data_IF_080457317632
#
_entry.id   IF_080457317632
#
_cell.length_a   1.000
_cell.length_b   1.000
_cell.length_c   1.000
_cell.angle_alpha   90.00
_cell.angle_beta   90.00
_cell.angle_gamma   90.00
#
_symmetry.space_group_name_H-M   'P 1'
#
loop_
_entity.id
_entity.type
_entity.pdbx_description
1 polymer ?
#
# COMPACT_ATOMS: atom_id res chain seq x y z
N UNK A 1 -57.66 44.82 9.20
CA UNK A 1 -56.77 44.87 9.68
C UNK A 1 -56.21 46.56 8.51
N UNK A 2 -56.09 47.35 9.27
CA UNK A 2 -56.05 48.55 8.66
C UNK A 2 -55.38 48.47 7.31
N UNK A 3 -55.77 49.27 6.28
CA UNK A 3 -55.30 49.49 4.91
C UNK A 3 -53.88 49.83 4.39
N UNK A 4 -53.12 50.64 5.69
CA UNK A 4 -51.64 50.94 5.85
C UNK A 4 -50.94 49.60 6.33
N UNK A 5 -51.58 48.42 7.30
CA UNK A 5 -51.08 47.48 7.35
C UNK A 5 -50.46 46.49 6.15
N UNK A 6 -51.70 46.49 5.56
CA UNK A 6 -51.78 45.35 4.18
C UNK A 6 -50.94 46.19 3.39
N UNK A 7 -50.61 47.14 3.01
CA UNK A 7 -49.42 47.94 2.16
C UNK A 7 -48.64 47.28 2.69
N UNK A 8 -48.17 47.65 4.17
CA UNK A 8 -46.66 47.15 4.34
C UNK A 8 -46.67 45.68 4.39
N UNK A 9 -47.53 44.78 4.72
CA UNK A 9 -47.00 43.33 4.17
C UNK A 9 -46.75 43.15 2.97
N UNK A 10 -47.68 43.87 2.02
CA UNK A 10 -47.54 43.18 0.43
C UNK A 10 -45.75 43.72 0.31
N UNK A 11 -45.73 45.41 0.85
CA UNK A 11 -44.08 45.44 0.16
C UNK A 11 -43.40 44.84 0.85
N UNK A 12 -43.23 44.19 2.23
CA UNK A 12 -42.44 43.23 2.88
C UNK A 12 -42.13 42.13 1.93
N UNK A 13 -43.57 41.30 1.71
CA UNK A 13 -43.56 40.20 0.82
C UNK A 13 -42.82 40.48 -0.28
N UNK A 14 -43.13 41.16 -1.50
CA UNK A 14 -42.64 41.75 -2.72
C UNK A 14 -40.97 41.93 -2.95
N UNK A 15 -40.49 42.31 -1.48
CA UNK A 15 -39.25 42.47 -1.51
C UNK A 15 -38.45 40.97 -0.74
N UNK A 16 -39.02 40.17 -0.39
CA UNK A 16 -38.29 39.32 0.91
C UNK A 16 -38.76 37.94 0.17
N UNK A 17 -39.36 38.02 -0.61
CA UNK A 17 -40.14 36.33 -1.90
C UNK A 17 -38.76 36.51 -2.35
N UNK A 18 -38.46 37.19 -3.45
CA UNK A 18 -37.28 37.37 -4.19
C UNK A 18 -36.41 36.98 -3.80
N UNK A 19 -35.52 38.19 -2.70
CA UNK A 19 -34.45 37.89 -1.84
C UNK A 19 -34.50 36.57 -1.60
N UNK A 20 -35.29 35.37 -0.81
CA UNK A 20 -35.28 33.93 -0.49
C UNK A 20 -34.92 33.18 -1.71
N UNK A 21 -35.56 33.24 -2.57
CA UNK A 21 -35.42 32.67 -4.01
C UNK A 21 -34.18 33.07 -4.39
N UNK A 22 -33.63 34.38 -4.50
CA UNK A 22 -32.31 34.14 -4.78
C UNK A 22 -31.61 33.51 -4.33
N UNK A 23 -31.52 33.72 -3.10
CA UNK A 23 -30.51 33.24 -2.12
C UNK A 23 -30.44 31.88 -1.86
N UNK A 24 -32.00 31.03 -2.10
CA UNK A 24 -31.92 29.50 -2.61
C UNK A 24 -31.11 28.80 -3.70
N UNK A 25 -31.28 29.82 -5.12
CA UNK A 25 -30.50 29.53 -5.91
C UNK A 25 -29.07 29.71 -5.97
N UNK A 26 -28.73 30.59 -5.30
CA UNK A 26 -27.29 30.76 -5.61
C UNK A 26 -26.96 29.50 -4.07
N UNK A 27 -26.94 29.42 -3.40
CA UNK A 27 -27.19 28.34 -2.56
C UNK A 27 -26.75 26.86 -2.96
N UNK A 28 -28.07 26.60 -4.06
CA UNK A 28 -27.90 25.51 -4.56
C UNK A 28 -26.85 25.30 -5.91
N UNK A 29 -26.33 26.46 -6.40
CA UNK A 29 -25.15 26.56 -7.47
C UNK A 29 -24.05 26.56 -6.86
N UNK A 30 -23.69 27.27 -5.60
CA UNK A 30 -22.40 27.22 -4.85
C UNK A 30 -22.29 25.73 -4.22
N UNK A 31 -23.30 25.13 -3.85
CA UNK A 31 -23.05 23.56 -3.53
C UNK A 31 -22.57 22.62 -4.68
N UNK A 32 -23.36 22.46 -5.51
CA UNK A 32 -23.40 22.05 -7.32
C UNK A 32 -22.09 22.60 -7.39
N UNK A 33 -21.48 23.42 -7.17
CA UNK A 33 -20.12 23.71 -7.36
C UNK A 33 -18.91 23.04 -6.84
N UNK A 34 -18.95 23.35 -5.47
CA UNK A 34 -18.32 23.13 -4.23
C UNK A 34 -18.09 21.21 -4.46
N UNK A 35 -18.90 21.07 -4.90
CA UNK A 35 -18.95 19.16 -5.01
C UNK A 35 -18.27 18.75 -6.01
N UNK A 36 -18.16 19.65 -7.80
CA UNK A 36 -17.58 19.32 -8.63
C UNK A 36 -16.37 19.43 -8.39
N UNK A 37 -15.81 20.68 -7.65
CA UNK A 37 -14.63 21.08 -7.51
C UNK A 37 -13.99 20.11 -6.34
N UNK A 38 -14.77 19.72 -5.40
CA UNK A 38 -14.14 18.21 -4.72
C UNK A 38 -13.41 16.92 -5.34
N UNK A 39 -15.10 16.60 -6.03
CA UNK A 39 -14.80 15.97 -6.74
C UNK A 39 -13.12 15.71 -7.70
N UNK A 40 -13.30 16.67 -8.71
CA UNK A 40 -12.17 17.10 -9.65
C UNK A 40 -10.67 16.98 -8.31
N UNK A 41 -10.87 17.41 -7.39
CA UNK A 41 -9.67 17.24 -6.71
C UNK A 41 -9.19 16.11 -6.12
N UNK A 42 -10.27 15.21 -5.47
CA UNK A 42 -9.84 13.71 -4.90
C UNK A 42 -9.45 13.05 -6.30
N UNK A 43 -10.10 12.96 -7.25
CA UNK A 43 -9.52 12.16 -8.83
C UNK A 43 -8.44 13.09 -9.12
N UNK A 44 -8.01 14.11 -9.01
CA UNK A 44 -6.43 14.47 -9.53
C UNK A 44 -5.32 13.68 -8.10
N UNK A 45 -5.91 13.75 -6.92
CA UNK A 45 -5.27 13.44 -5.60
C UNK A 45 -4.87 12.19 -5.63
N UNK A 46 -6.11 11.07 -6.20
CA UNK A 46 -6.02 9.70 -6.81
C UNK A 46 -4.76 9.34 -7.55
N UNK A 47 -5.02 9.96 -8.66
CA UNK A 47 -4.14 10.15 -9.75
C UNK A 47 -2.52 10.42 -9.49
N UNK A 48 -2.36 10.98 -8.70
CA UNK A 48 -0.89 11.51 -8.33
C UNK A 48 -0.26 10.67 -7.71
N UNK A 49 -1.61 9.75 -6.34
CA UNK A 49 -0.76 8.85 -5.92
C UNK A 49 -1.23 7.84 -6.30
N UNK A 50 -1.88 6.95 -7.30
CA UNK A 50 -1.81 5.75 -8.33
C UNK A 50 -0.40 5.58 -8.88
N UNK A 51 0.23 7.27 -9.67
CA UNK A 51 1.72 7.21 -10.14
C UNK A 51 2.52 7.01 -9.47
N UNK A 52 2.16 7.51 -8.30
CA UNK A 52 3.61 7.65 -7.19
C UNK A 52 3.40 6.25 -6.45
N UNK A 53 2.90 5.54 -5.86
CA UNK A 53 2.87 4.11 -6.18
C UNK A 53 3.26 2.87 -6.74
N UNK A 54 2.92 3.27 -8.08
CA UNK A 54 3.66 2.42 -9.22
C UNK A 54 4.72 2.35 -9.43
N UNK A 55 5.55 4.04 -9.61
CA UNK A 55 6.54 4.13 -9.49
C UNK A 55 7.43 3.93 -7.99
N UNK A 56 7.12 3.56 -7.30
CA UNK A 56 7.50 3.08 -5.97
C UNK A 56 8.27 1.34 -6.23
N UNK A 57 6.87 0.92 -6.77
CA UNK A 57 6.65 -0.56 -6.98
C UNK A 57 8.06 -0.76 -8.18
N UNK A 58 8.21 0.13 -9.17
CA UNK A 58 9.35 -0.01 -10.31
C UNK A 58 10.22 -0.26 -9.81
N UNK A 59 10.49 1.01 -8.46
CA UNK A 59 11.77 1.37 -8.24
C UNK A 59 12.36 -0.17 -7.02
N UNK A 60 11.38 -0.76 -6.08
CA UNK A 60 11.37 -1.98 -5.45
C UNK A 60 11.94 -3.02 -6.88
N UNK A 61 11.58 -3.67 -7.79
CA UNK A 61 11.48 -4.42 -8.51
C UNK A 61 12.57 -4.02 -9.31
N UNK A 62 13.32 -2.91 -9.57
CA UNK A 62 14.87 -2.07 -10.10
C UNK A 62 15.89 -2.62 -8.73
N UNK A 63 15.33 -2.68 -7.95
CA UNK A 63 16.13 -2.65 -6.36
C UNK A 63 16.69 -4.09 -6.31
N UNK A 64 15.43 -5.12 -6.61
CA UNK A 64 15.46 -6.54 -6.92
C UNK A 64 16.45 -7.16 -7.66
N UNK A 65 16.53 -6.47 -8.60
CA UNK A 65 17.06 -6.49 -10.20
C UNK A 65 18.50 -6.18 -9.34
N UNK A 66 18.81 -4.66 -9.13
CA UNK A 66 20.11 -4.52 -8.10
C UNK A 66 21.09 -5.78 -7.52
N UNK A 67 19.92 -6.02 -6.10
CA UNK A 67 20.30 -7.30 -5.56
C UNK A 67 20.80 -8.45 -6.02
N UNK A 68 19.72 -8.98 -7.15
CA UNK A 68 19.92 -9.89 -8.09
C UNK A 68 21.15 -10.15 -8.87
N UNK A 69 21.71 -9.13 -9.63
CA UNK A 69 23.06 -8.85 -10.16
C UNK A 69 24.16 -9.43 -9.35
N UNK A 70 23.97 -8.71 -8.03
CA UNK A 70 25.33 -8.83 -6.90
C UNK A 70 24.83 -10.49 -6.89
N UNK A 71 24.48 -10.82 -6.45
CA UNK A 71 24.07 -12.27 -5.80
C UNK A 71 24.92 -13.56 -7.23
N UNK A 72 24.56 -12.63 -8.70
CA UNK A 72 24.78 -13.90 -9.18
C UNK A 72 26.29 -13.65 -9.85
N UNK A 73 26.98 -12.24 -9.28
CA UNK A 73 28.01 -12.28 -9.64
C UNK A 73 28.72 -12.99 -8.75
N UNK A 74 28.52 -12.60 -6.76
CA UNK A 74 29.16 -12.89 -6.26
C UNK A 74 29.16 -14.27 -5.26
N UNK A 75 27.85 -14.67 -5.41
CA UNK A 75 27.51 -15.99 -4.62
C UNK A 75 28.66 -16.88 -4.55
N UNK A 76 28.49 -17.15 -3.34
CA UNK A 76 29.58 -18.39 -3.21
C UNK A 76 28.68 -19.56 -2.26
N UNK A 77 27.96 -20.64 -2.59
CA UNK A 77 27.29 -21.11 -1.79
C UNK A 77 27.96 -21.88 -0.74
N UNK A 78 29.10 -22.08 -0.80
CA UNK A 78 29.49 -22.40 0.63
C UNK A 78 29.85 -21.39 1.52
N UNK A 79 29.72 -20.28 1.30
CA UNK A 79 29.88 -18.90 1.90
C UNK A 79 29.51 -17.82 1.51
N UNK A 80 28.00 -18.30 1.65
CA UNK A 80 26.97 -17.10 1.58
C UNK A 80 26.90 -15.78 2.15
N UNK A 81 27.26 -15.90 3.31
CA UNK A 81 27.77 -15.13 4.64
C UNK A 81 28.82 -13.83 4.20
N UNK A 82 29.42 -14.47 3.16
CA UNK A 82 30.39 -13.28 2.57
C UNK A 82 29.72 -12.42 1.90
N UNK A 83 28.29 -12.11 1.47
CA UNK A 83 28.01 -11.20 0.62
C UNK A 83 26.92 -9.87 1.66
N UNK A 84 27.33 -10.70 3.07
CA UNK A 84 26.02 -9.62 4.13
C UNK A 84 26.61 -8.50 3.83
N UNK A 85 27.98 -7.95 3.98
CA UNK A 85 27.79 -5.97 4.11
C UNK A 85 27.13 -5.64 2.80
N UNK A 86 27.98 -6.48 1.66
CA UNK A 86 27.22 -5.81 0.23
C UNK A 86 25.82 -5.94 0.50
N UNK A 87 24.90 -7.19 0.79
CA UNK A 87 23.54 -7.36 0.58
C UNK A 87 22.47 -6.22 1.74
N UNK A 88 23.23 -6.37 2.59
CA UNK A 88 22.57 -5.40 3.82
C UNK A 88 23.05 -3.87 3.38
N UNK A 89 24.05 -3.90 3.05
CA UNK A 89 24.09 -2.07 2.28
C UNK A 89 23.25 -1.91 1.67
N UNK A 90 23.17 -2.53 0.25
CA UNK A 90 22.28 -2.32 -0.80
C UNK A 90 20.99 -2.36 -0.29
N UNK A 91 20.22 -3.17 0.44
CA UNK A 91 19.01 -3.36 0.90
C UNK A 91 18.52 -2.55 1.62
N UNK A 92 19.82 -1.43 2.63
CA UNK A 92 18.97 -0.72 3.34
C UNK A 92 18.90 0.69 2.79
N UNK A 93 19.73 0.78 1.91
CA UNK A 93 19.65 2.00 0.92
C UNK A 93 18.72 1.96 -0.03
N UNK A 94 18.25 1.07 -0.48
CA UNK A 94 17.00 0.58 -1.19
C UNK A 94 15.72 0.71 -0.95
N UNK A 95 16.03 0.60 1.17
CA UNK A 95 14.57 0.54 1.82
C UNK A 95 14.11 -0.75 2.10
N UNK A 96 14.56 -1.86 1.81
CA UNK A 96 14.12 -3.42 2.32
C UNK A 96 14.32 -3.17 3.35
N UNK A 97 13.03 -3.99 4.17
CA UNK A 97 13.06 -4.57 5.55
C UNK A 97 14.54 -5.78 5.42
N UNK A 98 13.92 -6.63 4.34
CA UNK A 98 14.66 -7.93 4.68
C UNK A 98 15.18 -8.22 3.18
N UNK A 99 16.43 -8.91 3.13
CA UNK A 99 16.74 -9.70 1.99
C UNK A 99 17.24 -10.96 1.64
N UNK A 100 16.49 -11.97 0.82
CA UNK A 100 16.93 -13.26 1.46
C UNK A 100 17.58 -13.69 -0.21
N UNK A 101 18.48 -14.64 -0.10
CA UNK A 101 19.01 -15.63 -0.99
C UNK A 101 18.23 -17.24 -0.35
N UNK A 102 17.72 -17.43 -1.24
CA UNK A 102 17.33 -18.88 -1.35
C UNK A 102 17.68 -19.84 -2.34
N UNK A 103 18.17 -20.91 -1.41
CA UNK A 103 19.05 -22.11 -2.27
C UNK A 103 17.86 -22.56 -3.16
N UNK A 104 18.18 -23.80 -4.12
CA UNK A 104 16.93 -24.71 -5.18
C UNK A 104 16.35 -25.86 -4.50
N UNK A 105 17.13 -26.23 -3.06
CA UNK A 105 16.50 -27.09 -2.07
C UNK A 105 15.21 -26.59 -0.99
N UNK A 106 15.18 -24.64 -1.29
CA UNK A 106 14.41 -24.08 -0.73
C UNK A 106 15.08 -24.14 1.17
N UNK A 107 16.09 -24.01 0.92
CA UNK A 107 17.08 -23.41 2.19
C UNK A 107 17.03 -22.13 2.06
N UNK A 108 16.83 -21.06 3.23
CA UNK A 108 17.38 -19.81 3.34
C UNK A 108 18.63 -20.05 3.77
N UNK A 109 19.53 -19.59 2.64
CA UNK A 109 21.00 -19.48 3.05
C UNK A 109 21.27 -18.19 3.34
N UNK A 110 20.86 -17.13 3.08
CA UNK A 110 20.95 -15.62 3.38
C UNK A 110 19.83 -15.03 3.68
N UNK A 111 19.85 -14.25 4.94
CA UNK A 111 18.69 -13.25 5.36
C UNK A 111 19.84 -12.10 5.81
N UNK A 112 19.21 -10.76 5.67
CA UNK A 112 19.79 -9.61 5.85
C UNK A 112 19.58 -8.76 7.68
N UNK A 113 17.86 -9.38 7.57
CA UNK A 113 17.64 -9.63 9.32
C UNK A 113 17.98 -10.56 9.84
N UNK A 114 18.36 -11.93 9.50
CA UNK A 114 18.77 -12.88 10.06
C UNK A 114 17.33 -13.37 11.50
N UNK A 115 16.59 -13.37 10.88
CA UNK A 115 14.82 -13.85 11.58
C UNK A 115 14.77 -15.06 11.43
N UNK A 116 14.04 -15.95 12.36
CA UNK A 116 13.82 -16.88 12.51
C UNK A 116 13.68 -18.08 11.49
N UNK A 117 13.53 -17.13 10.22
CA UNK A 117 13.75 -17.97 8.90
C UNK A 117 14.66 -18.23 8.29
N UNK A 118 16.33 -17.63 8.59
CA UNK A 118 17.17 -18.08 8.38
C UNK A 118 18.03 -19.38 8.98
N UNK A 119 18.06 -19.80 7.84
CA UNK A 119 18.72 -21.61 7.90
C UNK A 119 17.39 -22.55 8.09
N UNK A 120 15.93 -22.07 7.84
CA UNK A 120 14.74 -22.45 7.40
C UNK A 120 14.80 -22.64 6.41
N UNK A 121 13.81 -23.89 5.63
CA UNK A 121 13.67 -25.01 4.71
C UNK A 121 12.21 -23.67 4.30
N UNK A 122 11.79 -23.33 2.92
CA UNK A 122 10.72 -22.96 2.49
C UNK A 122 9.78 -23.96 1.90
N UNK A 123 10.46 -25.29 1.40
CA UNK A 123 9.18 -26.65 1.05
C UNK A 123 8.75 -27.10 2.39
N UNK A 124 9.28 -27.42 3.23
CA UNK A 124 9.46 -28.72 3.92
C UNK A 124 9.30 -28.23 5.94
N UNK A 125 10.36 -27.03 5.85
CA UNK A 125 10.15 -26.44 7.46
C UNK A 125 8.97 -25.77 8.09
N UNK A 126 9.23 -24.69 8.90
CA UNK A 126 8.03 -24.43 9.98
C UNK A 126 7.65 -23.00 9.16
N UNK A 127 8.38 -22.93 7.93
CA UNK A 127 7.62 -21.88 6.82
C UNK A 127 7.38 -21.56 6.23
N UNK A 128 6.88 -23.08 5.49
CA UNK A 128 6.58 -23.63 4.39
C UNK A 128 5.06 -22.84 3.98
N UNK A 129 4.18 -22.76 4.36
CA UNK A 129 2.75 -21.89 4.35
C UNK A 129 3.16 -20.49 4.23
N UNK A 130 4.25 -19.62 4.37
CA UNK A 130 3.90 -18.37 5.01
C UNK A 130 4.06 -17.69 3.31
N UNK A 131 3.74 -16.38 3.23
CA UNK A 131 3.59 -15.19 1.96
C UNK A 131 5.34 -15.83 1.36
N UNK A 132 6.66 -15.69 2.02
CA UNK A 132 7.85 -15.90 1.65
C UNK A 132 8.05 -16.97 0.98
N UNK A 133 7.53 -18.57 1.48
CA UNK A 133 7.62 -19.67 1.29
C UNK A 133 6.87 -19.49 -0.32
N UNK A 134 5.64 -18.57 -0.45
CA UNK A 134 4.52 -18.91 -1.72
C UNK A 134 5.38 -17.67 -2.69
N UNK A 135 5.67 -16.59 -2.24
CA UNK A 135 6.33 -16.01 -3.86
C UNK A 135 7.96 -17.29 -3.93
N UNK A 136 8.51 -17.62 -3.20
CA UNK A 136 9.90 -18.03 -3.38
C UNK A 136 8.87 -19.69 -4.64
N UNK A 137 8.08 -20.12 -4.33
CA UNK A 137 7.40 -21.17 -5.21
C UNK A 137 6.73 -20.49 -6.26
N UNK A 138 6.24 -19.27 -6.63
CA UNK A 138 5.58 -18.70 -7.37
C UNK A 138 6.91 -18.00 -8.27
N UNK A 139 8.38 -17.59 -8.11
CA UNK A 139 9.45 -17.13 -8.63
C UNK A 139 10.03 -18.13 -9.66
N UNK A 140 10.18 -19.49 -9.12
CA UNK A 140 10.49 -20.80 -9.45
C UNK A 140 9.71 -21.13 -10.75
N UNK A 141 8.12 -20.75 -10.87
CA UNK A 141 7.70 -21.02 -11.74
C UNK A 141 7.55 -20.37 -12.97
N UNK A 142 7.80 -18.62 -12.61
CA UNK A 142 7.81 -17.51 -13.38
C UNK A 142 9.52 -17.13 -13.65
N UNK A 143 9.74 -18.16 -14.47
CA UNK A 143 11.79 -17.59 -14.82
C UNK A 143 11.92 -16.29 -14.62
N UNK A 144 12.71 -15.51 -13.67
CA UNK A 144 13.38 -14.58 -14.51
C UNK A 144 12.16 -13.48 -14.29
N UNK A 145 10.78 -13.61 -13.58
CA UNK A 145 10.16 -12.56 -13.79
C UNK A 145 9.82 -11.69 -12.44
N UNK A 146 9.61 -10.89 -12.14
CA UNK A 146 9.85 -10.27 -10.53
C UNK A 146 8.58 -10.76 -10.08
N UNK A 147 7.82 -11.57 -9.19
CA UNK A 147 6.61 -11.65 -8.56
C UNK A 147 6.34 -11.44 -7.02
N UNK A 148 5.18 -10.57 -6.70
CA UNK A 148 5.27 -9.95 -5.68
C UNK A 148 3.83 -10.96 -4.96
N UNK A 149 3.95 -11.16 -3.37
CA UNK A 149 2.77 -12.08 -2.38
C UNK A 149 2.54 -10.16 -1.45
N UNK A 150 1.25 -9.97 -1.54
CA UNK A 150 0.87 -9.29 -0.75
C UNK A 150 0.63 -9.34 1.15
N UNK A 151 0.59 -8.89 1.71
CA UNK A 151 1.17 -8.49 2.81
C UNK A 151 0.23 -9.80 3.60
N UNK A 152 0.55 -10.33 4.33
CA UNK A 152 0.16 -11.28 5.49
C UNK A 152 0.62 -11.28 6.75
N UNK A 153 0.56 -12.22 8.03
CA UNK A 153 1.08 -11.97 8.82
C UNK A 153 1.77 -13.05 8.65
N UNK A 154 3.28 -12.59 9.22
CA UNK A 154 4.61 -13.46 8.98
C UNK A 154 5.04 -13.51 10.47
N UNK A 155 5.28 -14.80 10.83
CA UNK A 155 5.90 -15.28 12.05
C UNK A 155 6.97 -15.06 12.52
N UNK A 156 8.14 -15.24 11.33
CA UNK A 156 9.44 -14.59 11.59
C UNK A 156 9.79 -13.40 12.25
N UNK A 157 8.63 -12.50 11.57
CA UNK A 157 8.80 -10.82 12.04
C UNK A 157 7.58 -10.91 12.96
N UNK A 158 7.58 -11.68 14.58
CA UNK A 158 6.73 -11.49 15.06
C UNK A 158 5.08 -11.94 14.77
N UNK A 159 4.79 -12.02 13.94
CA UNK A 159 3.47 -11.72 13.22
C UNK A 159 3.48 -10.99 12.19
N UNK A 160 3.77 -9.94 12.08
CA UNK A 160 3.98 -8.22 11.95
C UNK A 160 3.67 -8.62 10.47
N UNK A 161 2.38 -7.92 9.76
CA UNK A 161 2.43 -8.07 8.11
C UNK A 161 3.75 -7.71 7.25
N UNK A 162 4.05 -8.85 6.03
CA UNK A 162 5.02 -8.65 5.44
C UNK A 162 4.38 -8.75 4.17
N UNK A 163 5.14 -8.43 2.94
CA UNK A 163 5.26 -8.68 1.81
C UNK A 163 6.20 -8.74 1.35
N UNK A 164 6.01 -9.56 0.23
CA UNK A 164 7.59 -10.10 -0.43
C UNK A 164 7.59 -9.46 -1.73
N UNK A 165 8.56 -9.53 -2.23
CA UNK A 165 8.94 -9.60 -3.68
C UNK A 165 10.01 -10.99 -4.06
N UNK A 166 10.09 -11.58 -5.39
CA UNK A 166 11.16 -12.02 -5.55
C UNK A 166 11.82 -12.23 -7.08
N UNK A 167 12.86 -12.91 -7.29
CA UNK A 167 12.95 -12.86 -8.68
C UNK A 167 13.78 -14.11 -8.50
N UNK A 168 13.29 -15.53 -9.61
CA UNK A 168 14.62 -16.64 -9.59
C UNK A 168 15.78 -16.43 -10.36
N UNK A 169 16.91 -16.74 -10.03
CA UNK A 169 18.23 -16.81 -11.08
C UNK A 169 18.84 -17.98 -11.06
N UNK A 170 19.47 -18.31 -12.30
CA UNK A 170 20.07 -18.89 -12.95
C UNK A 170 21.73 -19.30 -12.40
N UNK A 171 22.82 -19.67 -11.27
CA UNK A 171 23.71 -19.59 -10.83
C UNK A 171 24.36 -21.40 -11.10
N UNK A 172 25.08 -21.43 -11.62
CA UNK A 172 25.99 -22.40 -12.05
C UNK A 172 24.81 -23.52 -12.22
N UNK A 173 23.37 -23.84 -13.44
CA UNK A 173 22.97 -24.65 -13.47
C UNK A 173 21.79 -24.83 -12.53
N UNK A 174 22.22 -24.64 -11.59
CA UNK A 174 20.71 -24.12 -10.29
C UNK A 174 20.26 -22.93 -10.47
N UNK A 175 18.63 -22.91 -9.73
CA UNK A 175 18.26 -22.12 -9.61
C UNK A 175 17.86 -21.74 -8.16
N UNK A 176 18.37 -20.14 -7.98
CA UNK A 176 18.03 -19.52 -6.59
C UNK A 176 16.73 -18.95 -6.59
N UNK A 177 16.44 -18.19 -5.64
CA UNK A 177 15.58 -16.95 -5.50
C UNK A 177 16.16 -16.36 -4.55
N UNK A 178 16.33 -14.95 -5.03
CA UNK A 178 16.42 -13.69 -4.46
C UNK A 178 14.98 -12.75 -4.33
N UNK A 179 14.67 -12.87 -2.65
CA UNK A 179 13.83 -12.23 -2.27
C UNK A 179 14.12 -10.92 -1.51
N UNK A 180 13.08 -10.27 -1.57
CA UNK A 180 12.98 -8.98 -0.39
C UNK A 180 11.81 -8.80 0.34
N UNK A 181 11.62 -8.33 1.42
CA UNK A 181 10.40 -7.82 2.42
C UNK A 181 10.33 -6.35 2.30
N UNK A 182 9.17 -5.86 2.03
CA UNK A 182 9.37 -4.80 1.18
C UNK A 182 8.45 -3.91 2.77
N UNK A 183 9.06 -2.44 3.36
CA UNK A 183 8.98 -1.85 4.06
C UNK A 183 7.82 -1.22 4.30
N UNK A 184 6.46 -1.14 5.02
CA UNK A 184 5.64 -0.56 5.17
C UNK A 184 5.92 0.98 5.65
N UNK A 185 6.90 1.32 6.18
CA UNK A 185 7.49 2.75 6.07
C UNK A 185 7.38 3.24 4.67
N UNK A 186 8.47 2.67 3.86
CA UNK A 186 8.18 3.54 2.51
C UNK A 186 7.06 3.62 1.68
N UNK A 187 5.98 2.78 1.79
CA UNK A 187 4.73 2.96 1.70
C UNK A 187 3.79 3.72 2.05
N UNK A 188 3.90 4.20 3.47
CA UNK A 188 3.41 5.17 4.64
C UNK A 188 4.06 6.26 4.03
N UNK A 189 5.39 6.63 3.81
CA UNK A 189 6.33 7.55 3.17
C UNK A 189 5.40 8.73 2.11
N UNK A 190 4.89 7.29 1.10
CA UNK A 190 4.07 8.07 -0.05
C UNK A 190 2.89 8.35 0.14
N UNK A 191 1.74 7.37 0.96
CA UNK A 191 0.48 7.53 1.66
C UNK A 191 0.40 9.32 2.45
N UNK A 192 1.10 9.03 3.18
CA UNK A 192 0.95 9.90 4.61
C UNK A 192 1.29 11.20 3.72
N UNK A 193 1.57 11.90 2.33
CA UNK A 193 2.03 13.33 2.08
C UNK A 193 0.09 13.54 1.88
N UNK A 194 0.21 14.81 2.38
CA UNK A 194 -1.25 15.24 2.62
C UNK A 194 -1.18 16.32 1.83
N UNK A 195 -0.67 17.23 1.11
CA UNK A 195 -0.29 17.93 0.40
C UNK A 195 -1.40 18.14 -0.45
N UNK A 196 -2.49 19.24 -0.10
CA UNK A 196 -4.01 19.31 -0.73
C UNK A 196 -5.35 18.85 -0.45
N UNK A 197 -4.90 18.31 0.78
CA UNK A 197 -6.11 17.42 1.04
C UNK A 197 -6.89 18.13 2.19
N UNK A 198 -6.48 19.47 2.54
CA UNK A 198 -6.86 20.17 4.12
C UNK A 198 -6.94 19.19 5.22
N UNK A 199 -7.53 19.77 6.33
CA UNK A 199 -7.37 19.25 7.20
C UNK A 199 -8.52 17.47 7.72
N UNK A 200 -9.33 17.26 6.90
CA UNK A 200 -10.01 16.00 6.66
C UNK A 200 -9.73 14.86 5.75
N UNK A 201 -8.80 16.02 4.86
CA UNK A 201 -8.43 14.76 3.58
C UNK A 201 -7.43 13.19 3.84
N UNK A 202 -7.13 12.35 3.91
CA UNK A 202 -6.20 11.40 3.40
C UNK A 202 -6.03 10.35 1.90
N UNK A 203 -5.27 9.68 2.17
CA UNK A 203 -5.04 8.38 1.17
C UNK A 203 -5.00 7.22 1.88
N UNK A 204 -4.84 6.07 1.32
CA UNK A 204 -3.91 5.06 2.22
C UNK A 204 -4.83 3.78 0.95
N UNK A 205 -3.86 2.78 0.83
CA UNK A 205 -4.18 1.70 0.44
C UNK A 205 -4.46 0.37 1.19
N UNK A 206 -5.52 -0.29 0.30
CA UNK A 206 -6.24 -1.17 1.00
C UNK A 206 -6.49 -2.50 0.05
N UNK A 207 -6.15 -3.53 0.62
CA UNK A 207 -6.09 -4.96 0.01
C UNK A 207 -7.64 -5.35 -0.46
N UNK A 208 -7.15 -6.62 -1.46
CA UNK A 208 -9.01 -6.47 -1.54
C UNK A 208 -9.26 -7.62 -0.27
N UNK A 209 -8.94 -7.87 0.71
CA UNK A 209 -9.68 -8.32 1.91
C UNK A 209 -9.75 -7.24 2.53
N UNK A 210 -9.83 -6.01 2.23
CA UNK A 210 -10.64 -4.73 2.86
C UNK A 210 -9.56 -4.63 3.96
N UNK A 211 -7.94 -5.00 3.92
CA UNK A 211 -7.37 -4.78 5.10
C UNK A 211 -6.24 -3.57 4.72
N UNK A 212 -5.74 -3.13 5.13
CA UNK A 212 -5.27 -1.69 5.25
C UNK A 212 -3.63 -2.54 4.57
N UNK A 213 -3.49 -1.67 3.58
CA UNK A 213 -1.70 -1.52 2.75
C UNK A 213 -0.93 -0.52 3.55
N UNK A 214 -1.59 0.36 3.85
CA UNK A 214 -0.78 2.07 4.41
C UNK A 214 -1.55 2.11 5.47
N UNK A 215 -1.00 3.02 6.05
CA UNK A 215 -1.88 3.22 7.84
C UNK A 215 -2.79 4.51 7.15
N UNK A 216 -3.49 4.72 7.91
CA UNK A 216 -4.17 5.96 8.07
C UNK A 216 -3.49 6.60 8.81
N UNK A 217 -3.25 8.22 8.14
CA UNK A 217 -2.87 9.44 8.92
C UNK A 217 -3.71 10.08 9.76
N UNK A 218 -5.44 9.81 10.05
CA UNK A 218 -6.10 10.89 10.52
C UNK A 218 -6.57 9.48 11.76
N UNK A 219 -6.65 8.30 11.85
CA UNK A 219 -6.79 7.26 12.39
C UNK A 219 -5.56 6.30 12.72
N UNK A 220 -4.07 6.78 13.54
CA UNK A 220 -3.09 6.09 13.32
C UNK A 220 -3.11 4.93 14.41
N UNK A 221 -3.94 4.54 15.39
CA UNK A 221 -4.00 3.78 16.71
C UNK A 221 -4.84 2.26 15.62
N UNK A 222 -5.85 2.71 14.96
CA UNK A 222 -7.07 1.64 14.74
C UNK A 222 -7.06 1.04 13.47
N UNK A 223 -6.51 1.83 12.23
CA UNK A 223 -6.40 1.93 10.80
C UNK A 223 -4.84 1.66 10.73
N UNK A 224 -4.19 0.88 10.76
CA UNK A 224 -2.98 0.89 10.47
C UNK A 224 -2.63 -0.14 10.12
N UNK A 225 -1.62 -1.33 8.96
CA UNK A 225 -1.58 -2.13 8.63
C UNK A 225 -1.12 -2.99 9.37
N UNK A 226 -0.64 -2.92 10.65
CA UNK A 226 -0.65 -3.72 11.94
C UNK A 226 -2.32 -4.34 12.71
N UNK A 227 -2.73 -2.99 12.86
CA UNK A 227 -3.66 -3.16 13.41
C UNK A 227 -4.62 -3.95 12.71
N UNK A 228 -5.05 -3.30 11.23
CA UNK A 228 -5.93 -4.43 10.46
C UNK A 228 -5.79 -5.94 10.41
N UNK A 229 -4.28 -6.49 10.51
CA UNK A 229 -4.12 -7.57 10.54
C UNK A 229 -4.20 -8.61 11.53
N UNK A 230 -3.92 -7.90 12.65
CA UNK A 230 -4.27 -8.01 14.31
C UNK A 230 -6.08 -8.19 14.76
N UNK A 231 -6.66 -7.77 13.85
CA UNK A 231 -8.19 -7.31 14.31
C UNK A 231 -9.02 -8.00 13.34
N UNK A 232 -10.28 -7.26 13.42
CA UNK A 232 -11.75 -7.62 12.81
C UNK A 232 -11.69 -6.31 11.51
N UNK A 233 -12.15 -6.85 10.11
CA UNK A 233 -12.25 -6.06 8.82
C UNK A 233 -12.68 -4.58 9.41
N UNK A 234 -14.16 -5.28 10.76
CA UNK A 234 -14.84 -4.05 10.65
C UNK A 234 -14.90 -2.89 11.41
N UNK A 235 -13.36 -3.58 12.53
CA UNK A 235 -13.33 -2.18 13.23
C UNK A 235 -11.72 -1.67 12.89
N UNK A 236 -11.06 -2.76 12.09
CA UNK A 236 -9.38 -2.27 11.58
C UNK A 236 -9.11 -2.35 10.43
N UNK A 237 -10.18 -2.38 9.43
CA UNK A 237 -9.82 -2.49 7.78
C UNK A 237 -11.31 -1.50 7.03
N UNK A 238 -11.53 -1.66 6.13
CA UNK A 238 -12.18 -0.48 5.33
C UNK A 238 -13.49 -1.27 4.41
N UNK A 239 -14.56 -1.76 4.96
CA UNK A 239 -16.02 -1.70 4.64
C UNK A 239 -16.91 -0.85 4.38
N UNK A 240 -16.12 -0.03 3.64
CA UNK A 240 -17.21 0.91 3.21
C UNK A 240 -17.67 0.50 1.65
N UNK A 241 -18.47 1.42 1.35
CA UNK A 241 -19.31 1.28 -0.02
C UNK A 241 -18.44 1.72 -0.92
N UNK A 242 -17.28 2.96 -0.93
CA UNK A 242 -16.69 3.06 -1.78
C UNK A 242 -15.41 2.28 -1.70
N UNK A 243 -14.82 2.37 -0.84
CA UNK A 243 -13.83 1.07 -0.33
C UNK A 243 -13.87 -0.11 -1.52
N UNK A 244 -15.82 -1.10 -1.58
CA UNK A 244 -15.75 -2.12 -1.90
C UNK A 244 -15.93 -1.72 -4.09
N UNK A 245 -16.44 -0.66 -3.99
CA UNK A 245 -16.57 0.24 -5.61
C UNK A 245 -14.73 0.34 -5.86
N UNK A 246 -14.25 0.80 -5.49
CA UNK A 246 -13.25 0.69 -5.77
C UNK A 246 -12.32 -0.47 -6.00
N UNK A 247 -12.29 -1.35 -5.32
CA UNK A 247 -12.01 -2.83 -5.19
C UNK A 247 -12.91 -3.82 -6.65
N UNK A 248 -13.97 -3.38 -6.67
CA UNK A 248 -14.60 -3.82 -8.21
C UNK A 248 -14.10 -3.20 -9.23
N UNK A 249 -12.86 -2.07 -9.47
CA UNK A 249 -12.20 -1.11 -10.50
C UNK A 249 -13.41 -0.36 -10.86
N UNK A 250 -14.42 0.18 -9.98
CA UNK A 250 -15.35 1.64 -10.17
C UNK A 250 -14.67 2.04 -9.25
N UNK A 251 -14.51 3.39 -10.50
CA UNK A 251 -14.18 4.63 -9.85
C UNK A 251 -15.71 5.92 -9.26
N UNK A 252 -15.59 6.16 -8.25
CA UNK A 252 -16.62 7.24 -8.09
C UNK A 252 -16.56 7.91 -6.72
N UNK A 253 -17.16 8.53 -6.62
CA UNK A 253 -17.76 9.56 -4.98
C UNK A 253 -18.44 8.31 -4.23
#
# INVERSE_FOLDING_TARGET
MRFTTKIRLISLITALVPLIVATFIVTLLARAELFSQAEAKLTAVREIKQRQIEAMFQDFAAGLQTISAVVVADLNPEQPLALHNSLQAIGKELGFYDVFVIAPDGLVIYSAAREADFQSNLINGPYANSNLAKVFQRSRAKTQQVVLEDFQPYAPSKGEPAAFMAKSLEIGHQQYVVAVQLSIDKINAVMQVREGMGQTGESYLVGPDQRMRSDSYLDSRNRTVRASFAGAVSTHGVDTAAANAALKGQAGL
#
